data_IF_589846689962
#
_entry.id   IF_589846689962
#
_cell.length_a   1.000
_cell.length_b   1.000
_cell.length_c   1.000
_cell.angle_alpha   90.00
_cell.angle_beta   90.00
_cell.angle_gamma   90.00
#
_symmetry.space_group_name_H-M   'P 1'
#
loop_
_entity.id
_entity.type
_entity.pdbx_description
1 polymer ?
#
# COMPACT_ATOMS: atom_id res chain seq x y z
N UNK A 1 15.92 -13.05 28.63
CA UNK A 1 14.67 -13.22 28.21
C UNK A 1 14.26 -12.82 27.06
N UNK A 2 13.81 -13.67 26.24
CA UNK A 2 13.82 -12.91 24.77
C UNK A 2 12.60 -13.12 24.71
N UNK A 3 12.13 -11.85 23.88
CA UNK A 3 11.35 -11.48 23.23
C UNK A 3 9.85 -10.75 22.93
N UNK A 4 9.74 -9.73 23.52
CA UNK A 4 8.33 -8.88 23.21
C UNK A 4 8.71 -7.98 22.39
N UNK A 5 9.93 -7.71 21.61
CA UNK A 5 10.37 -7.26 20.71
C UNK A 5 10.23 -7.71 19.35
N UNK A 6 10.37 -9.09 19.09
CA UNK A 6 10.21 -9.55 17.64
C UNK A 6 8.95 -9.25 17.15
N UNK A 7 7.41 -9.24 18.32
CA UNK A 7 5.99 -9.39 18.06
C UNK A 7 6.05 -7.38 17.20
N UNK A 8 7.08 -6.76 16.43
CA UNK A 8 6.90 -6.24 15.70
C UNK A 8 6.57 -6.02 13.66
N UNK A 9 6.55 -7.59 13.73
CA UNK A 9 6.69 -8.16 12.62
C UNK A 9 5.76 -8.07 11.76
N UNK A 10 5.46 -6.75 10.96
CA UNK A 10 4.28 -6.46 9.97
C UNK A 10 3.89 -5.14 10.74
N UNK A 11 4.15 -3.87 10.77
CA UNK A 11 3.58 -2.65 11.72
C UNK A 11 3.78 -1.70 10.22
N UNK A 12 3.33 -0.86 10.24
CA UNK A 12 3.49 0.15 9.22
C UNK A 12 4.69 0.76 9.69
N UNK A 13 5.58 1.07 8.93
CA UNK A 13 6.95 1.47 9.08
C UNK A 13 6.71 3.25 10.09
N UNK A 14 5.79 4.15 9.38
CA UNK A 14 5.70 5.51 9.68
C UNK A 14 4.43 5.26 10.85
N UNK A 15 3.79 4.58 11.47
CA UNK A 15 2.93 4.98 12.38
C UNK A 15 2.56 3.67 13.32
N UNK A 16 3.19 2.42 13.31
CA UNK A 16 3.38 1.34 13.61
C UNK A 16 1.64 0.90 13.66
N UNK A 17 0.61 1.10 12.66
CA UNK A 17 -0.63 0.56 12.67
C UNK A 17 -0.27 -0.67 11.70
N UNK A 18 -1.30 -1.63 12.20
CA UNK A 18 -1.49 -2.46 11.44
C UNK A 18 -1.96 -2.28 10.09
N UNK A 19 -1.40 -3.35 8.92
CA UNK A 19 -2.05 -3.13 7.64
C UNK A 19 -2.85 -4.47 7.49
N UNK A 20 -3.72 -4.50 6.49
CA UNK A 20 -4.81 -5.10 5.98
C UNK A 20 -4.23 -5.37 4.19
N UNK A 21 -5.10 -6.41 4.20
CA UNK A 21 -4.98 -6.52 2.26
C UNK A 21 -6.87 -5.53 2.03
N UNK A 22 -6.09 -4.80 0.42
CA UNK A 22 -6.94 -4.18 0.06
C UNK A 22 -8.61 -5.23 -0.20
N UNK A 23 -9.62 -4.66 0.09
CA UNK A 23 -10.48 -5.50 -1.21
C UNK A 23 -10.49 -4.81 -2.01
N UNK A 24 -11.06 -6.06 -3.26
CA UNK A 24 -11.33 -5.79 -4.98
C UNK A 24 -11.58 -4.62 -4.63
N UNK A 25 -12.61 -3.76 -4.24
CA UNK A 25 -13.19 -2.32 -4.85
C UNK A 25 -12.02 -1.47 -5.21
N UNK A 26 -11.17 -1.68 -3.78
CA UNK A 26 -10.20 -0.41 -3.71
C UNK A 26 -8.97 -0.74 -4.63
N UNK A 27 -8.83 -2.36 -5.33
CA UNK A 27 -7.80 -2.32 -6.66
C UNK A 27 -8.35 -2.16 -7.63
N UNK A 28 -9.51 -2.55 -7.88
CA UNK A 28 -10.63 -2.33 -8.85
C UNK A 28 -10.08 -0.23 -9.14
N UNK A 29 -10.47 0.42 -8.44
CA UNK A 29 -10.86 1.65 -8.35
C UNK A 29 -9.69 2.02 -8.48
N UNK A 30 -8.44 1.65 -8.11
CA UNK A 30 -6.59 1.88 -8.22
C UNK A 30 -6.32 1.53 -9.53
N UNK A 31 -7.00 0.25 -9.98
CA UNK A 31 -6.44 0.39 -11.40
C UNK A 31 -7.10 1.03 -12.23
N UNK A 32 -8.73 1.74 -12.32
CA UNK A 32 -8.67 2.91 -13.10
C UNK A 32 -7.76 3.70 -13.06
N UNK A 33 -7.51 4.40 -11.61
CA UNK A 33 -6.62 5.13 -12.08
C UNK A 33 -5.47 5.28 -12.45
N UNK A 34 -4.40 3.93 -12.51
CA UNK A 34 -3.55 3.09 -13.32
C UNK A 34 -3.46 3.88 -14.41
N UNK A 35 -4.66 2.90 -14.94
CA UNK A 35 -5.12 2.83 -16.43
C UNK A 35 -5.30 4.36 -17.54
N UNK A 36 -6.07 5.08 -16.00
CA UNK A 36 -5.83 6.38 -16.72
C UNK A 36 -4.83 7.21 -16.65
N UNK A 37 -3.59 6.97 -16.40
CA UNK A 37 -2.07 7.60 -15.52
C UNK A 37 -2.27 8.47 -14.78
N UNK A 38 -3.37 8.57 -14.01
CA UNK A 38 -3.90 9.73 -12.93
C UNK A 38 -2.83 9.33 -11.61
N UNK A 39 -2.56 7.34 -11.25
CA UNK A 39 -2.12 7.08 -10.35
C UNK A 39 -0.50 7.76 -10.16
N UNK A 40 -0.19 8.49 -8.99
CA UNK A 40 1.08 7.61 -8.29
C UNK A 40 1.41 7.82 -6.95
N UNK A 41 2.99 6.87 -6.55
CA UNK A 41 3.53 6.92 -5.57
C UNK A 41 3.77 8.01 -5.20
N UNK A 42 4.12 8.01 -3.78
CA UNK A 42 4.41 8.84 -2.91
C UNK A 42 5.54 9.52 -3.28
N UNK A 43 6.86 8.76 -3.83
CA UNK A 43 7.90 9.70 -4.70
C UNK A 43 7.63 10.32 -5.82
N UNK A 44 6.09 10.30 -6.01
CA UNK A 44 5.35 10.80 -6.94
C UNK A 44 5.77 10.07 -8.49
N UNK A 45 6.12 9.15 -8.78
CA UNK A 45 6.33 8.36 -9.93
C UNK A 45 5.20 7.33 -10.31
N UNK A 46 4.59 8.03 -11.32
CA UNK A 46 3.62 7.26 -11.72
C UNK A 46 3.52 5.92 -12.15
N UNK A 47 2.59 5.19 -11.30
CA UNK A 47 2.33 3.73 -10.99
C UNK A 47 1.36 3.01 -12.35
N UNK A 48 2.33 2.44 -13.00
CA UNK A 48 1.79 1.65 -14.13
C UNK A 48 1.49 0.32 -14.37
N UNK A 49 1.86 -0.20 -13.52
CA UNK A 49 1.68 -1.81 -13.10
C UNK A 49 0.44 -2.16 -12.30
N UNK A 50 -0.28 -2.47 -12.85
CA UNK A 50 -1.84 -2.99 -12.29
C UNK A 50 -1.41 -3.43 -11.12
N UNK A 51 -2.38 -3.32 -9.71
CA UNK A 51 -1.92 -3.57 -8.76
C UNK A 51 -3.12 -5.28 -8.37
N UNK A 52 -2.72 -6.12 -8.23
CA UNK A 52 -3.51 -7.62 -8.14
C UNK A 52 -3.60 -7.44 -6.76
N UNK A 53 -2.54 -7.44 -5.58
CA UNK A 53 -2.91 -7.54 -4.51
C UNK A 53 -1.94 -5.79 -3.80
N UNK A 54 -2.67 -5.30 -2.36
CA UNK A 54 -2.01 -4.57 -2.01
C UNK A 54 -2.59 -4.41 -0.53
N UNK A 55 -1.84 -4.13 0.20
CA UNK A 55 -1.67 -3.75 1.96
C UNK A 55 -2.11 -2.68 1.63
N UNK A 56 -3.14 -1.68 2.61
CA UNK A 56 -3.81 -0.86 3.18
C UNK A 56 -3.79 -0.56 4.55
N UNK A 57 -3.43 0.87 5.56
CA UNK A 57 -3.29 0.78 6.77
C UNK A 57 -4.43 0.77 6.84
N UNK A 58 -4.94 0.36 8.26
CA UNK A 58 -6.36 0.34 9.06
C UNK A 58 -7.05 1.91 8.20
N UNK A 59 -6.59 2.67 8.56
CA UNK A 59 -7.29 3.95 8.71
C UNK A 59 -7.34 4.29 6.87
N UNK A 60 -7.06 3.64 6.03
CA UNK A 60 -7.61 3.81 4.55
C UNK A 60 -6.53 4.74 3.92
N UNK A 61 -5.36 5.39 4.29
CA UNK A 61 -4.64 6.50 4.03
C UNK A 61 -3.77 5.94 2.97
N UNK A 62 -3.21 5.32 3.67
CA UNK A 62 -1.84 4.46 2.94
C UNK A 62 -1.66 3.57 2.01
N UNK A 63 -1.49 2.58 0.93
CA UNK A 63 -1.53 1.62 0.59
C UNK A 63 -0.20 1.26 -0.03
N UNK A 64 0.31 -0.42 0.05
CA UNK A 64 1.36 -0.60 0.10
C UNK A 64 1.37 -1.42 -1.53
N UNK A 65 1.65 -1.61 -2.58
CA UNK A 65 1.61 -2.50 -3.48
C UNK A 65 1.98 -4.26 -3.17
N UNK A 66 1.42 -5.33 -3.16
CA UNK A 66 2.25 -6.52 -3.32
C UNK A 66 2.56 -7.08 -4.93
N UNK A 67 3.72 -7.04 -4.66
CA UNK A 67 4.58 -7.59 -6.18
C UNK A 67 4.82 -9.00 -5.69
N UNK A 68 4.49 -10.44 -6.68
CA UNK A 68 5.00 -11.32 -6.14
C UNK A 68 5.02 -12.15 -5.10
N UNK A 69 3.83 -12.24 -4.77
CA UNK A 69 3.11 -12.15 -3.01
C UNK A 69 4.09 -11.57 -2.26
N UNK A 70 5.00 -10.32 -2.72
CA UNK A 70 5.71 -9.96 -1.66
C UNK A 70 5.32 -8.32 -1.46
N UNK A 71 5.10 -7.83 -0.57
CA UNK A 71 4.49 -6.26 0.13
C UNK A 71 5.65 -5.88 0.25
N UNK A 72 5.75 -4.50 -0.54
CA UNK A 72 6.52 -3.47 -1.22
C UNK A 72 6.55 -2.54 0.18
N UNK A 73 7.00 -2.94 0.99
CA UNK A 73 7.24 -1.83 2.72
C UNK A 73 8.20 -0.89 2.36
N UNK A 74 8.08 -0.36 1.07
CA UNK A 74 8.78 1.33 0.77
C UNK A 74 8.18 2.31 0.41
N UNK A 75 8.07 3.59 1.61
CA UNK A 75 7.55 4.62 1.57
C UNK A 75 7.48 5.42 0.69
N UNK A 76 8.40 5.50 -0.38
CA UNK A 76 8.66 5.77 -1.29
C UNK A 76 7.55 5.15 -2.43
N UNK A 77 7.17 3.77 -2.27
CA UNK A 77 6.47 3.24 -3.31
C UNK A 77 5.30 3.50 -2.31
N UNK A 78 4.92 3.82 -1.75
CA UNK A 78 3.33 3.75 -1.21
C UNK A 78 2.31 4.44 -2.08
N UNK A 79 1.10 4.60 -2.14
CA UNK A 79 0.14 5.29 -2.60
C UNK A 79 -0.94 5.57 -1.41
N UNK A 80 -0.90 6.98 -1.67
CA UNK A 80 -1.53 7.84 -0.50
C UNK A 80 -2.97 7.93 -1.65
N UNK A 81 -4.21 7.30 -0.63
CA UNK A 81 -5.12 6.69 -1.25
C UNK A 81 -6.38 8.55 -1.49
N UNK A 82 -5.77 9.47 -0.51
CA UNK A 82 -6.24 10.89 -0.80
C UNK A 82 -5.83 11.50 -2.17
N UNK A 83 -5.16 11.01 -2.84
CA UNK A 83 -4.61 11.16 -4.43
C UNK A 83 -5.70 11.01 -5.21
N UNK A 84 -6.62 9.90 -4.64
CA UNK A 84 -7.42 9.09 -6.18
C UNK A 84 -8.87 9.53 -5.95
N UNK A 85 -8.95 10.61 -5.07
CA UNK A 85 -10.61 11.35 -4.89
C UNK A 85 -11.45 12.31 -5.96
#
# INVERSE_FOLDING_TARGET
MVDKELLSILACPQSQQPLKHASQEVLDRLNAAISKGSLTNNKGSAVTEPLLEALITKDGSILYPVREDIPVMLIDQSISIVDVA
#
